data_IF_044144946698
#
_entry.id   IF_044144946698
#
_cell.length_a   1.000
_cell.length_b   1.000
_cell.length_c   1.000
_cell.angle_alpha   90.00
_cell.angle_beta   90.00
_cell.angle_gamma   90.00
#
_symmetry.space_group_name_H-M   'P 1'
#
loop_
_entity.id
_entity.type
_entity.pdbx_description
1 polymer ?
#
# COMPACT_ATOMS: atom_id res chain seq x y z
N UNK A 1 -22.70 -5.65 -25.40
CA UNK A 1 -22.48 -6.00 -23.41
C UNK A 1 -22.03 -5.04 -22.97
N UNK A 2 -23.19 -4.34 -22.50
CA UNK A 2 -22.81 -3.42 -21.15
C UNK A 2 -22.17 -3.75 -19.88
N UNK A 3 -21.16 -4.23 -19.52
CA UNK A 3 -20.21 -4.50 -18.11
C UNK A 3 -20.82 -3.88 -17.08
N UNK A 4 -21.48 -4.67 -16.40
CA UNK A 4 -21.95 -3.97 -15.28
C UNK A 4 -21.23 -2.90 -14.60
N UNK A 5 -21.17 -2.20 -13.34
CA UNK A 5 -20.63 -1.47 -12.77
C UNK A 5 -19.10 -2.47 -12.04
N UNK A 6 -18.30 -1.54 -12.01
CA UNK A 6 -17.21 -1.96 -11.54
C UNK A 6 -17.61 -2.69 -9.97
N UNK A 7 -16.84 -3.95 -9.71
CA UNK A 7 -16.93 -4.90 -8.26
C UNK A 7 -15.68 -3.49 -7.52
N UNK A 8 -16.75 -3.10 -6.69
CA UNK A 8 -15.99 -1.82 -6.02
C UNK A 8 -15.73 -2.22 -4.57
N UNK A 9 -16.26 -3.37 -4.34
CA UNK A 9 -16.30 -4.01 -2.68
C UNK A 9 -15.44 -5.86 -3.25
N UNK A 10 -15.36 -6.31 -2.14
CA UNK A 10 -14.45 -5.22 -1.04
C UNK A 10 -13.04 -4.47 -1.16
N UNK A 11 -13.32 -3.71 -0.71
CA UNK A 11 -11.69 -2.54 -0.73
C UNK A 11 -11.14 -3.14 0.05
N UNK A 12 -10.03 -3.57 -0.76
CA UNK A 12 -8.83 -4.23 -0.26
C UNK A 12 -7.65 -3.25 -0.12
N UNK A 13 -7.37 -3.50 1.42
CA UNK A 13 -6.19 -1.92 1.93
C UNK A 13 -5.04 -2.79 2.05
N UNK A 14 -4.59 -2.06 1.49
CA UNK A 14 -2.85 -2.69 1.75
C UNK A 14 -1.54 -1.82 2.14
N UNK A 15 -1.20 -2.39 3.31
CA UNK A 15 -0.11 -1.58 4.18
C UNK A 15 0.98 -1.20 3.29
N UNK A 16 1.24 0.70 3.01
CA UNK A 16 1.98 1.17 2.50
C UNK A 16 3.37 1.56 3.40
N UNK A 17 4.23 1.12 3.44
CA UNK A 17 5.70 1.22 4.05
C UNK A 17 6.76 2.44 3.88
N UNK A 18 7.42 3.19 4.63
CA UNK A 18 9.00 3.19 4.29
C UNK A 18 9.98 2.53 4.33
N UNK A 19 11.10 2.61 3.83
CA UNK A 19 12.26 1.96 3.51
C UNK A 19 13.23 2.03 4.21
N UNK A 20 13.92 2.46 5.05
CA UNK A 20 15.79 3.15 5.22
C UNK A 20 16.79 2.52 4.12
N UNK A 21 17.18 2.89 3.02
CA UNK A 21 18.28 1.87 2.63
C UNK A 21 19.86 1.68 3.09
N UNK A 22 20.58 0.87 3.45
CA UNK A 22 21.54 0.32 4.05
C UNK A 22 22.70 1.43 3.48
N UNK A 23 23.56 1.55 4.41
CA UNK A 23 24.84 2.62 3.77
C UNK A 23 24.41 3.79 3.26
N UNK A 24 23.77 4.40 3.66
CA UNK A 24 23.13 5.99 3.19
C UNK A 24 24.42 6.85 3.58
N UNK A 25 24.12 8.10 2.85
CA UNK A 25 25.34 9.21 3.12
C UNK A 25 25.39 9.54 3.98
N UNK A 26 23.92 10.03 4.61
CA UNK A 26 23.53 11.14 5.86
C UNK A 26 22.30 10.02 6.27
N UNK A 27 22.95 8.84 7.64
CA UNK A 27 21.69 8.15 7.94
C UNK A 27 20.89 8.60 9.13
N UNK A 28 21.67 9.91 9.87
CA UNK A 28 20.86 10.62 10.83
C UNK A 28 19.23 11.34 10.13
N UNK A 29 19.61 11.88 8.99
CA UNK A 29 18.98 12.88 8.79
C UNK A 29 17.97 11.83 7.76
N UNK A 30 18.09 10.68 7.62
CA UNK A 30 16.90 10.16 6.85
C UNK A 30 16.17 9.65 7.95
N UNK A 31 16.73 9.16 9.53
CA UNK A 31 15.90 8.57 10.60
C UNK A 31 14.93 10.05 11.06
N UNK A 32 15.44 11.09 11.00
CA UNK A 32 15.02 12.41 11.70
C UNK A 32 13.65 12.66 10.33
N UNK A 33 14.08 11.97 9.00
CA UNK A 33 12.93 12.33 8.07
C UNK A 33 11.95 11.42 8.23
N UNK A 34 12.70 10.24 8.23
CA UNK A 34 11.52 8.94 8.34
C UNK A 34 10.32 9.35 9.88
N UNK A 35 10.52 9.26 10.91
CA UNK A 35 10.50 10.03 12.62
C UNK A 35 9.22 11.25 12.30
N UNK A 36 9.86 12.25 11.51
CA UNK A 36 8.51 13.24 11.01
C UNK A 36 7.46 12.55 9.79
N UNK A 37 8.02 12.07 9.41
CA UNK A 37 6.76 11.18 8.24
C UNK A 37 5.79 10.59 9.22
N UNK A 38 6.16 10.01 9.86
CA UNK A 38 5.07 9.38 11.32
C UNK A 38 4.89 9.87 12.30
N UNK A 39 5.13 10.92 12.00
CA UNK A 39 4.39 12.27 12.82
C UNK A 39 3.05 12.81 12.59
N UNK A 40 2.29 13.66 13.37
CA UNK A 40 1.21 13.96 13.18
C UNK A 40 1.18 15.03 12.00
N UNK A 41 2.11 15.67 11.92
CA UNK A 41 2.42 16.68 10.48
C UNK A 41 2.80 16.09 9.68
N UNK A 42 3.47 14.83 9.53
CA UNK A 42 3.98 14.48 7.92
C UNK A 42 2.86 13.60 7.79
N UNK A 43 1.97 12.88 8.61
CA UNK A 43 0.70 12.69 7.78
C UNK A 43 -0.45 13.70 6.99
N UNK A 44 -0.60 14.46 8.18
CA UNK A 44 -0.93 15.58 7.68
C UNK A 44 -0.93 16.07 6.24
N UNK A 45 0.11 16.22 5.91
CA UNK A 45 1.05 16.52 4.71
C UNK A 45 0.44 15.68 3.85
N UNK A 46 0.92 13.82 4.29
CA UNK A 46 0.32 13.07 3.02
C UNK A 46 -0.82 12.93 2.78
N UNK A 47 -1.87 13.43 3.85
CA UNK A 47 -3.53 12.86 3.68
C UNK A 47 -4.35 14.70 2.75
N UNK A 48 -2.94 15.89 3.02
CA UNK A 48 -3.52 16.84 2.03
C UNK A 48 -3.21 16.34 0.55
N UNK A 49 -1.93 16.05 -0.02
CA UNK A 49 -1.98 15.23 -1.12
C UNK A 49 -2.68 14.40 -1.24
N UNK A 50 -3.40 13.89 -0.64
CA UNK A 50 -4.28 12.84 -2.03
C UNK A 50 -3.98 11.50 -1.32
N UNK A 51 -3.31 10.90 -0.23
CA UNK A 51 -2.58 9.60 0.67
C UNK A 51 -3.34 9.56 1.72
N UNK A 52 -4.33 8.36 1.93
CA UNK A 52 -4.55 7.68 3.09
C UNK A 52 -3.80 7.81 4.48
N UNK A 53 -3.82 8.54 5.32
CA UNK A 53 -2.78 8.36 6.52
C UNK A 53 -3.41 6.99 7.06
N UNK A 54 -1.74 6.24 7.58
CA UNK A 54 -1.44 5.35 8.11
C UNK A 54 -1.62 5.40 9.65
N UNK A 55 -1.61 5.95 9.86
CA UNK A 55 -1.48 6.50 11.67
C UNK A 55 -3.05 6.86 12.01
N UNK A 56 -3.53 5.81 13.47
CA UNK A 56 -4.27 5.72 14.21
C UNK A 56 -4.86 6.93 14.71
N UNK A 57 -5.83 7.47 14.83
CA UNK A 57 -6.76 8.58 14.96
C UNK A 57 -6.80 9.71 13.94
N UNK A 58 -6.14 9.71 12.74
CA UNK A 58 -6.38 10.10 11.26
C UNK A 58 -7.85 9.83 10.77
N UNK A 59 -8.78 10.43 10.35
CA UNK A 59 -9.71 9.93 9.54
C UNK A 59 -9.50 9.86 8.36
N UNK A 60 -9.90 8.49 7.52
CA UNK A 60 -9.78 8.12 6.52
C UNK A 60 -11.01 7.94 5.43
N UNK A 61 -11.57 9.06 5.47
CA UNK A 61 -12.66 9.59 4.62
C UNK A 61 -12.92 8.80 3.41
N UNK A 62 -11.86 8.16 2.70
CA UNK A 62 -12.29 7.38 1.48
C UNK A 62 -12.86 5.96 1.86
N UNK A 63 -12.41 5.58 2.76
CA UNK A 63 -12.53 3.89 2.97
C UNK A 63 -14.18 3.95 4.03
N UNK A 64 -15.01 5.16 4.25
CA UNK A 64 -15.83 4.38 4.76
C UNK A 64 -17.47 4.25 4.69
N UNK A 65 -17.96 3.08 4.78
CA UNK A 65 -19.15 2.48 4.82
C UNK A 65 -18.93 1.44 4.07
N UNK A 66 -17.44 1.19 3.79
CA UNK A 66 -17.16 -0.04 2.78
C UNK A 66 -17.06 -1.22 3.34
N UNK A 67 -16.92 -2.66 2.66
CA UNK A 67 -16.53 -3.45 3.30
C UNK A 67 -14.89 -4.10 2.93
N UNK A 68 -13.84 -3.88 4.38
CA UNK A 68 -12.83 -3.83 3.93
C UNK A 68 -12.17 -4.94 4.47
N UNK A 69 -11.03 -5.68 3.40
CA UNK A 69 -10.22 -6.70 3.34
C UNK A 69 -8.78 -5.97 3.69
N UNK A 70 -7.85 -6.58 5.15
CA UNK A 70 -6.74 -6.37 4.97
C UNK A 70 -6.36 -7.22 4.64
N UNK A 71 -5.00 -6.88 3.61
CA UNK A 71 -4.17 -7.76 3.58
C UNK A 71 -3.34 -8.38 4.67
N UNK A 72 -3.22 -9.51 4.04
CA UNK A 72 -2.15 -10.38 5.39
C UNK A 72 -0.53 -10.34 4.32
N UNK A 73 0.72 -9.62 4.50
CA UNK A 73 1.67 -10.17 4.17
C UNK A 73 2.42 -10.84 3.75
N UNK A 74 1.89 -11.77 5.22
CA UNK A 74 3.36 -12.94 5.55
C UNK A 74 3.19 -14.10 4.68
N UNK A 75 1.87 -14.61 4.13
CA UNK A 75 1.65 -15.68 3.34
C UNK A 75 2.09 -15.02 1.52
N UNK A 76 1.80 -13.33 1.38
CA UNK A 76 2.39 -13.45 0.49
C UNK A 76 4.02 -13.53 0.01
N UNK A 77 4.84 -12.57 0.98
CA UNK A 77 6.46 -12.65 1.37
C UNK A 77 6.71 -13.85 0.77
N UNK A 78 5.98 -15.22 1.92
CA UNK A 78 6.98 -16.53 1.95
C UNK A 78 6.62 -17.24 0.43
N UNK A 79 5.59 -16.82 -0.40
CA UNK A 79 5.03 -17.34 -1.29
C UNK A 79 5.77 -15.98 -2.92
N UNK A 80 6.52 -15.39 -2.90
CA UNK A 80 6.47 -14.23 -3.71
C UNK A 80 7.09 -14.79 -5.25
N UNK A 81 8.20 -15.72 -5.26
CA UNK A 81 8.57 -16.07 -5.99
C UNK A 81 7.72 -17.21 -6.84
N UNK A 82 6.80 -18.36 -6.32
CA UNK A 82 5.60 -19.21 -6.79
C UNK A 82 4.46 -17.85 -7.37
N UNK A 83 4.05 -17.13 -6.83
CA UNK A 83 3.14 -16.29 -7.49
C UNK A 83 3.41 -15.42 -8.37
N UNK A 84 5.04 -14.91 -8.66
CA UNK A 84 6.23 -14.15 -9.67
C UNK A 84 5.46 -15.30 -11.09
N UNK A 85 6.00 -16.85 -10.80
CA UNK A 85 6.00 -17.85 -12.00
C UNK A 85 5.71 -17.92 -12.33
N UNK A 86 3.76 -17.96 -11.90
CA UNK A 86 2.32 -18.58 -12.14
C UNK A 86 1.77 -16.87 -12.60
N UNK A 87 1.88 -15.74 -12.28
CA UNK A 87 1.85 -14.88 -12.82
C UNK A 87 2.20 -14.40 -14.48
N UNK A 88 3.79 -14.82 -14.74
CA UNK A 88 4.27 -14.41 -16.05
C UNK A 88 3.83 -15.60 -16.86
N UNK A 89 3.45 -17.12 -16.43
CA UNK A 89 3.01 -17.70 -17.48
C UNK A 89 1.26 -17.53 -17.40
N UNK A 90 0.38 -16.65 -16.68
CA UNK A 90 -0.76 -16.66 -17.38
C UNK A 90 -0.24 -15.16 -18.49
N UNK A 91 0.16 -14.41 -18.35
CA UNK A 91 0.76 -13.37 -19.27
C UNK A 91 1.54 -13.75 -20.23
N UNK A 92 2.05 -14.87 -20.61
CA UNK A 92 2.84 -15.29 -21.86
C UNK A 92 2.02 -16.58 -22.79
N UNK A 93 0.55 -16.70 -22.05
CA UNK A 93 -0.29 -17.81 -22.64
C UNK A 93 -1.53 -16.52 -22.99
N UNK A 94 -1.24 -14.89 -22.47
CA UNK A 94 -2.60 -14.80 -22.66
C UNK A 94 -2.51 -14.06 -24.12
N UNK A 95 -2.96 -14.50 -25.38
CA UNK A 95 -3.00 -14.19 -26.92
C UNK A 95 -3.59 -13.08 -26.59
N UNK A 96 -2.45 -12.03 -27.44
CA UNK A 96 -2.90 -10.80 -28.17
C UNK A 96 -4.00 -11.51 -29.32
#
# INVERSE_FOLDING_TARGET
>A
MTFGPPFVNPVLIRPQGLGISYRLRHPATALLFYDWMLSPAGQQVLKDNGSEPARVGFDDVALNGSVKVQMDLRPIIANHGAWAKKYEAILRNAKS
#
